data_IF_738506901902
#
_entry.id   IF_738506901902
#
_cell.length_a   1.000
_cell.length_b   1.000
_cell.length_c   1.000
_cell.angle_alpha   90.00
_cell.angle_beta   90.00
_cell.angle_gamma   90.00
#
_symmetry.space_group_name_H-M   'P 1'
#
loop_
_entity.id
_entity.type
_entity.pdbx_description
1 polymer ?
#
# COMPACT_ATOMS: atom_id res chain seq x y z
N UNK A 1 29.34 16.34 7.00
CA UNK A 1 27.83 16.55 6.70
C UNK A 1 27.51 14.79 7.62
N UNK A 2 26.67 14.67 8.38
CA UNK A 2 26.63 13.53 8.02
C UNK A 2 25.25 12.77 7.81
N UNK A 3 25.53 11.47 7.32
CA UNK A 3 24.36 10.97 6.39
C UNK A 3 23.61 10.29 7.29
N UNK A 4 22.37 10.53 6.62
CA UNK A 4 20.87 9.97 7.13
C UNK A 4 20.99 9.15 7.98
N UNK A 5 21.56 7.82 7.43
CA UNK A 5 21.72 6.35 7.73
C UNK A 5 22.41 6.18 9.36
N UNK A 6 23.50 7.06 9.21
CA UNK A 6 24.58 7.29 10.28
C UNK A 6 23.82 7.57 11.45
N UNK A 7 22.35 8.16 11.43
CA UNK A 7 21.80 8.69 12.20
C UNK A 7 21.13 7.46 13.72
N UNK A 8 21.06 7.82 14.54
CA UNK A 8 19.96 6.46 15.55
C UNK A 8 18.55 7.08 15.35
N UNK A 9 17.95 6.40 15.70
CA UNK A 9 16.14 6.37 15.47
C UNK A 9 15.67 7.52 16.43
N UNK A 10 16.81 8.09 17.89
CA UNK A 10 16.80 8.76 18.43
C UNK A 10 17.02 10.15 17.66
N UNK A 11 18.26 10.48 17.77
CA UNK A 11 18.46 11.43 16.34
C UNK A 11 17.26 11.56 15.27
N UNK A 12 17.14 11.18 14.74
CA UNK A 12 15.93 11.11 13.35
C UNK A 12 15.07 11.67 13.93
N UNK A 13 14.46 11.43 15.16
CA UNK A 13 13.45 11.93 15.70
C UNK A 13 13.14 13.19 16.19
N UNK A 14 14.05 13.94 16.09
CA UNK A 14 14.96 15.22 16.57
C UNK A 14 15.40 16.19 15.19
N UNK A 15 15.07 15.74 14.05
CA UNK A 15 15.67 16.69 12.84
C UNK A 15 14.40 17.30 12.46
N UNK A 16 14.81 18.52 12.25
CA UNK A 16 14.01 19.58 11.87
C UNK A 16 14.15 19.86 10.56
N UNK A 17 13.36 20.61 9.71
CA UNK A 17 13.65 20.70 8.30
C UNK A 17 13.90 22.20 8.27
N UNK A 18 15.02 22.62 7.55
CA UNK A 18 15.32 23.82 7.69
C UNK A 18 15.29 24.95 6.18
N UNK A 19 14.63 26.22 6.16
CA UNK A 19 15.12 27.14 5.04
C UNK A 19 16.22 26.93 4.51
N UNK A 20 16.29 27.66 3.16
CA UNK A 20 17.83 28.02 2.60
C UNK A 20 19.09 28.76 3.33
N UNK A 21 18.61 29.36 4.13
CA UNK A 21 19.06 30.27 5.46
C UNK A 21 19.46 29.24 6.61
N UNK A 22 18.91 28.15 7.05
CA UNK A 22 18.98 27.89 8.00
C UNK A 22 18.40 27.18 9.40
N UNK A 23 17.31 28.12 8.86
CA UNK A 23 15.96 28.98 9.81
C UNK A 23 15.21 27.34 9.95
N UNK A 24 14.65 27.01 11.46
CA UNK A 24 13.97 25.64 11.32
C UNK A 24 12.80 26.30 10.71
N UNK A 25 12.42 25.31 10.24
CA UNK A 25 10.92 25.24 9.78
C UNK A 25 9.92 24.74 10.44
N UNK A 26 10.04 23.38 10.14
CA UNK A 26 9.01 22.18 10.82
C UNK A 26 9.91 20.60 10.89
N UNK A 27 9.23 20.27 11.88
CA UNK A 27 9.84 18.78 12.49
C UNK A 27 9.99 17.87 10.81
N UNK A 28 10.88 17.28 10.47
CA UNK A 28 11.20 16.13 9.93
C UNK A 28 10.07 15.26 10.40
N UNK A 29 9.43 14.53 11.22
CA UNK A 29 8.69 13.63 11.97
C UNK A 29 7.62 13.97 11.38
N UNK A 30 7.22 12.89 9.92
CA UNK A 30 5.70 12.86 9.72
C UNK A 30 4.68 13.05 10.42
N UNK A 31 4.45 12.56 11.85
CA UNK A 31 3.34 11.54 12.71
C UNK A 31 3.94 12.15 14.13
N UNK A 32 3.34 13.30 14.48
CA UNK A 32 3.49 14.38 16.04
C UNK A 32 2.49 13.91 16.97
N UNK A 33 2.98 14.42 18.39
CA UNK A 33 2.32 14.32 19.33
C UNK A 33 1.17 15.27 19.75
N UNK A 34 0.10 15.71 20.00
CA UNK A 34 -0.12 17.01 20.09
C UNK A 34 0.71 18.09 20.96
N UNK A 35 1.98 17.77 21.32
CA UNK A 35 2.36 18.36 21.87
C UNK A 35 3.68 18.88 21.00
N UNK A 36 3.49 18.64 19.91
CA UNK A 36 4.82 18.70 18.46
C UNK A 36 5.93 17.85 18.58
N UNK A 37 5.84 16.47 19.42
CA UNK A 37 6.74 15.66 19.23
C UNK A 37 6.50 14.10 18.50
N UNK A 38 7.29 13.50 17.87
CA UNK A 38 7.55 12.20 17.14
C UNK A 38 6.74 11.72 17.90
N UNK A 39 5.86 10.92 17.17
CA UNK A 39 4.77 9.56 17.65
C UNK A 39 5.71 8.29 17.75
N UNK A 40 6.08 7.84 18.97
CA UNK A 40 6.82 6.58 19.43
C UNK A 40 6.11 5.26 18.99
N UNK A 41 6.84 3.94 18.36
CA UNK A 41 6.68 3.29 17.87
C UNK A 41 5.28 2.30 18.97
N UNK A 42 5.67 2.46 20.11
CA UNK A 42 4.75 1.88 21.16
C UNK A 42 3.66 2.80 21.28
N UNK A 43 3.27 3.87 21.04
CA UNK A 43 2.31 4.93 21.01
C UNK A 43 1.13 3.99 19.77
N UNK A 44 1.99 3.72 19.22
CA UNK A 44 1.32 3.30 17.60
C UNK A 44 0.52 1.96 17.72
N UNK A 45 1.23 1.08 18.26
CA UNK A 45 0.79 -0.72 19.03
C UNK A 45 -0.16 -0.54 20.21
N UNK A 46 -0.01 0.60 21.18
CA UNK A 46 -1.32 1.00 22.10
C UNK A 46 -2.42 1.59 21.17
N UNK A 47 -2.12 2.04 20.37
CA UNK A 47 -3.55 3.18 19.37
C UNK A 47 -4.15 1.84 18.66
N UNK A 48 -3.44 0.82 17.82
CA UNK A 48 -4.02 -0.13 17.17
C UNK A 48 -5.16 -1.60 18.49
N UNK A 49 -3.88 -1.56 19.86
CA UNK A 49 -4.35 -2.57 20.80
C UNK A 49 -5.95 -1.86 21.14
N UNK A 50 -6.31 -0.40 21.28
CA UNK A 50 -6.93 0.03 21.90
C UNK A 50 -8.55 0.28 20.88
N UNK A 51 -8.20 0.39 19.48
CA UNK A 51 -9.10 0.13 18.25
C UNK A 51 -9.58 -1.01 18.21
N UNK A 52 -8.53 -2.25 18.23
CA UNK A 52 -9.35 -3.25 18.77
C UNK A 52 -10.04 -4.06 19.35
N UNK A 53 -9.52 -3.34 20.91
CA UNK A 53 -10.66 -3.74 21.37
C UNK A 53 -11.89 -2.72 21.72
N UNK A 54 -12.11 -2.04 21.31
CA UNK A 54 -13.39 -1.30 20.78
C UNK A 54 -14.20 -1.84 19.68
N UNK A 55 -13.68 -2.46 18.89
CA UNK A 55 -14.09 -3.16 17.86
C UNK A 55 -15.15 -4.26 18.64
N UNK A 56 -14.18 -4.91 19.74
CA UNK A 56 -14.50 -6.41 19.83
C UNK A 56 -15.98 -5.78 20.91
N UNK A 57 -15.79 -4.85 21.52
CA UNK A 57 -16.70 -4.14 22.71
C UNK A 57 -18.45 -4.15 22.39
N UNK A 58 -18.24 -3.52 20.46
CA UNK A 58 -19.25 -3.48 19.75
C UNK A 58 -19.62 -4.95 19.05
N UNK A 59 -18.89 -5.89 19.21
CA UNK A 59 -19.10 -6.98 18.49
C UNK A 59 -18.63 -7.31 17.66
N UNK A 60 -17.78 -6.45 16.80
CA UNK A 60 -16.93 -6.92 15.57
C UNK A 60 -15.72 -7.68 16.16
N UNK A 61 -15.35 -8.93 16.38
CA UNK A 61 -14.36 -9.32 16.19
C UNK A 61 -13.14 -9.19 15.29
N UNK A 62 -12.92 -7.67 15.23
CA UNK A 62 -11.70 -7.72 14.70
C UNK A 62 -10.42 -7.25 15.40
N UNK A 63 -9.07 -7.37 14.94
CA UNK A 63 -7.85 -6.71 15.88
C UNK A 63 -7.13 -7.03 14.40
N UNK A 64 -6.48 -5.63 14.77
CA UNK A 64 -5.71 -5.02 13.43
C UNK A 64 -4.45 -4.61 14.07
N UNK A 65 -3.17 -4.33 13.17
CA UNK A 65 -2.27 -3.88 13.95
C UNK A 65 -1.91 -3.20 12.52
N UNK A 66 -0.78 -2.61 12.60
CA UNK A 66 0.04 -1.65 11.46
C UNK A 66 0.66 -2.77 10.40
N UNK A 67 1.36 -3.79 10.63
CA UNK A 67 1.77 -4.67 9.22
C UNK A 67 0.42 -5.17 8.80
N UNK A 68 -0.61 -5.62 9.39
CA UNK A 68 -1.90 -6.23 8.51
C UNK A 68 -2.69 -5.14 7.97
N UNK A 69 -2.59 -3.41 8.51
CA UNK A 69 -3.44 -2.75 7.58
C UNK A 69 -2.32 -2.14 6.30
N UNK A 70 -0.92 -2.44 6.69
CA UNK A 70 0.03 -2.47 5.18
C UNK A 70 -0.72 -3.77 4.49
N UNK A 71 -0.46 -4.77 4.39
CA UNK A 71 -0.68 -5.80 4.35
C UNK A 71 -2.55 -5.31 2.83
N UNK A 72 -3.46 -5.14 3.87
CA UNK A 72 -4.64 -4.74 3.44
C UNK A 72 -4.46 -3.90 2.25
N UNK A 73 -3.64 -2.51 2.59
CA UNK A 73 -3.45 -1.49 1.67
C UNK A 73 -2.87 -2.29 0.38
N UNK A 74 -1.96 -3.43 0.44
CA UNK A 74 -1.12 -3.35 -0.35
C UNK A 74 -1.97 -4.27 -1.30
N UNK A 75 -2.43 -5.40 -1.30
CA UNK A 75 -3.81 -6.03 -1.96
C UNK A 75 -4.68 -5.44 -2.15
N UNK A 76 -5.11 -4.28 -1.92
CA UNK A 76 -6.18 -3.74 -2.76
C UNK A 76 -5.61 -2.61 -3.52
N UNK A 77 -4.23 -2.07 -3.17
CA UNK A 77 -4.00 -1.38 -4.11
C UNK A 77 -3.35 -2.08 -5.74
N UNK A 78 -2.69 -3.16 -5.21
CA UNK A 78 -2.69 -4.23 -6.41
C UNK A 78 -3.66 -4.46 -6.89
N UNK A 79 -5.04 -5.10 -6.35
CA UNK A 79 -5.82 -5.51 -7.02
C UNK A 79 -6.63 -4.16 -7.81
N UNK A 80 -6.73 -2.46 -7.17
CA UNK A 80 -7.16 -1.56 -7.80
C UNK A 80 -6.09 -1.56 -9.04
N UNK A 81 -4.48 -1.62 -9.11
CA UNK A 81 -4.24 -1.41 -10.04
C UNK A 81 -4.03 -2.17 -10.98
N UNK A 82 -4.18 -3.79 -11.41
CA UNK A 82 -4.45 -4.85 -12.11
C UNK A 82 -6.10 -4.36 -12.58
N UNK A 83 -7.27 -4.17 -12.55
CA UNK A 83 -8.39 -3.84 -12.83
C UNK A 83 -8.34 -2.70 -13.59
N UNK A 84 -7.41 -1.44 -13.09
CA UNK A 84 -7.25 -0.30 -14.20
C UNK A 84 -6.43 -0.56 -15.64
N UNK A 85 -5.20 -1.34 -15.46
CA UNK A 85 -4.70 -1.96 -16.62
C UNK A 85 -5.59 -2.90 -17.34
N UNK A 86 -6.09 -3.62 -17.01
CA UNK A 86 -7.61 -4.25 -17.64
C UNK A 86 -8.78 -3.59 -18.32
N UNK A 87 -8.67 -2.40 -17.78
CA UNK A 87 -9.89 -2.02 -18.25
C UNK A 87 -9.33 -0.68 -19.51
N UNK A 88 -8.06 -0.82 -19.02
CA UNK A 88 -7.23 0.11 -20.66
C UNK A 88 -6.56 -0.30 -21.52
N UNK A 89 -6.78 -1.83 -21.06
CA UNK A 89 -6.09 -2.80 -22.19
C UNK A 89 -7.27 -3.50 -23.05
N UNK A 90 -8.52 -3.08 -22.42
CA UNK A 90 -9.96 -3.42 -23.47
C UNK A 90 -10.23 -2.75 -24.19
N UNK A 91 -9.54 -1.51 -23.97
CA UNK A 91 -9.95 -0.55 -25.01
C UNK A 91 -8.46 -0.58 -26.48
N UNK A 92 -7.44 -1.27 -25.66
CA UNK A 92 -6.81 -1.05 -27.04
C UNK A 92 -6.69 -3.24 -27.37
N UNK A 93 -6.92 -3.31 -28.64
CA UNK A 93 -6.56 -4.54 -29.19
C UNK A 93 -5.88 -5.57 -28.26
N UNK A 94 -5.90 -7.17 -28.57
CA UNK A 94 -5.11 -8.27 -27.99
C UNK A 94 -3.78 -8.24 -28.07
N UNK A 95 -2.99 -7.48 -26.64
CA UNK A 95 -1.44 -7.37 -26.81
C UNK A 95 -1.16 -8.65 -26.10
N UNK A 96 -0.70 -10.10 -27.50
CA UNK A 96 -0.50 -10.92 -27.17
C UNK A 96 0.76 -11.40 -26.59
N UNK A 97 1.34 -12.42 -25.69
CA UNK A 97 2.95 -13.05 -25.18
C UNK A 97 3.07 -12.38 -24.25
N UNK A 98 4.40 -12.11 -23.45
CA UNK A 98 5.09 -11.76 -22.82
C UNK A 98 4.93 -10.68 -22.84
N UNK A 99 4.80 -9.24 -23.43
CA UNK A 99 5.14 -8.03 -23.42
C UNK A 99 3.27 -7.85 -22.71
N UNK A 100 1.84 -8.15 -23.02
CA UNK A 100 1.28 -8.10 -22.04
C UNK A 100 1.12 -9.01 -20.85
N UNK A 101 1.64 -9.73 -20.50
CA UNK A 101 1.60 -10.20 -19.12
C UNK A 101 2.34 -9.13 -18.18
N UNK A 102 3.68 -8.49 -18.90
CA UNK A 102 4.49 -7.74 -18.41
C UNK A 102 3.63 -6.53 -17.95
N UNK A 103 3.34 -5.92 -19.02
CA UNK A 103 2.60 -4.78 -19.19
C UNK A 103 1.12 -4.67 -18.04
N UNK A 104 0.48 -6.00 -17.58
CA UNK A 104 -0.72 -6.28 -17.30
C UNK A 104 -0.65 -6.52 -15.16
N UNK A 105 0.83 -7.29 -15.23
CA UNK A 105 1.33 -7.49 -13.64
C UNK A 105 2.30 -6.85 -13.32
N UNK A 106 3.63 -6.89 -14.08
CA UNK A 106 4.99 -6.12 -13.95
C UNK A 106 4.66 -5.06 -13.68
N UNK A 107 4.01 -3.83 -14.02
CA UNK A 107 3.94 -1.70 -13.71
C UNK A 107 2.93 -1.90 -12.56
N UNK A 108 1.60 -3.03 -12.32
CA UNK A 108 1.28 -2.61 -10.71
C UNK A 108 1.87 -2.94 -9.76
N UNK A 109 2.70 -4.20 -9.66
CA UNK A 109 3.72 -4.95 -9.08
C UNK A 109 5.08 -4.22 -8.51
N UNK A 110 5.71 -2.98 -9.30
CA UNK A 110 6.31 -2.33 -9.17
C UNK A 110 6.14 -1.38 -8.34
N UNK A 111 4.67 -0.61 -9.18
CA UNK A 111 4.15 0.95 -8.50
C UNK A 111 3.62 0.14 -6.79
N UNK A 112 3.35 -0.76 -6.72
CA UNK A 112 2.74 -1.30 -5.35
C UNK A 112 4.54 -1.24 -4.54
N UNK A 113 5.46 -2.44 -5.34
CA UNK A 113 6.72 -2.22 -4.18
C UNK A 113 7.12 -0.69 -3.78
N UNK A 114 7.22 0.37 -4.98
CA UNK A 114 7.72 1.44 -4.68
C UNK A 114 7.27 2.39 -3.58
N UNK A 115 5.58 2.07 -3.87
CA UNK A 115 4.66 2.85 -2.44
C UNK A 115 4.81 1.87 -1.39
N UNK A 116 5.64 0.43 -0.50
CA UNK A 116 5.62 0.04 0.19
C UNK A 116 6.99 0.43 0.89
N UNK A 117 7.85 0.73 -0.27
CA UNK A 117 9.25 0.83 -0.03
C UNK A 117 10.09 -0.53 -0.15
N UNK A 118 9.65 -1.54 -0.59
CA UNK A 118 10.69 -2.59 -0.80
C UNK A 118 11.55 -2.83 -1.16
N UNK A 119 12.72 -3.42 -0.95
CA UNK A 119 14.07 -3.65 -1.30
C UNK A 119 14.00 -4.54 -2.53
N UNK A 120 13.04 -5.21 -2.67
CA UNK A 120 12.43 -5.98 -3.47
C UNK A 120 11.28 -6.83 -4.00
N UNK A 121 11.54 -6.89 -5.42
CA UNK A 121 10.29 -7.14 -5.93
C UNK A 121 9.45 -8.48 -5.29
N UNK A 122 10.80 -9.42 -4.96
CA UNK A 122 10.20 -10.79 -3.90
C UNK A 122 9.12 -10.71 -3.01
N UNK A 123 9.46 -9.45 -2.71
CA UNK A 123 8.86 -9.60 -1.28
C UNK A 123 7.48 -9.17 -1.73
N UNK A 124 7.11 -8.41 -2.76
CA UNK A 124 5.91 -8.16 -3.06
C UNK A 124 5.00 -9.23 -4.18
N UNK A 125 5.48 -9.62 -4.48
CA UNK A 125 5.03 -11.45 -4.92
C UNK A 125 4.17 -12.34 -3.73
N UNK A 126 4.34 -11.66 -3.07
CA UNK A 126 3.32 -12.69 -1.74
C UNK A 126 1.93 -11.88 -1.61
N UNK A 127 1.95 -10.99 -2.30
CA UNK A 127 0.38 -10.26 -2.57
C UNK A 127 -0.43 -10.67 -3.38
N UNK A 128 0.50 -11.56 -4.71
CA UNK A 128 -0.55 -11.99 -5.89
C UNK A 128 -0.75 -13.33 -5.27
N UNK A 129 0.36 -14.21 -4.61
CA UNK A 129 -0.34 -15.20 -4.15
C UNK A 129 -1.76 -15.25 -3.24
N UNK A 130 -1.99 -13.79 -2.04
CA UNK A 130 -3.16 -13.54 -1.47
C UNK A 130 -4.19 -13.27 -2.97
N UNK A 131 -3.97 -12.53 -3.38
CA UNK A 131 -5.35 -12.47 -4.53
C UNK A 131 -5.83 -13.78 -4.68
N UNK A 132 -4.52 -14.45 -5.58
CA UNK A 132 -5.09 -15.84 -6.16
C UNK A 132 -6.09 -16.78 -5.30
N UNK A 133 -5.09 -16.81 -4.44
CA UNK A 133 -5.75 -17.78 -2.97
C UNK A 133 -7.34 -17.20 -2.63
N UNK A 134 -7.38 -16.19 -3.24
CA UNK A 134 -9.32 -15.55 -3.52
C UNK A 134 -9.59 -15.68 -4.60
N UNK A 135 -9.14 -16.65 -5.31
CA UNK A 135 -9.86 -16.87 -6.98
C UNK A 135 -11.50 -16.55 -6.99
N UNK A 136 -12.23 -16.67 -5.87
CA UNK A 136 -13.69 -16.76 -6.29
C UNK A 136 -13.79 -15.04 -6.39
N UNK A 137 -13.14 -14.18 -5.64
CA UNK A 137 -13.08 -12.61 -5.37
C UNK A 137 -12.72 -12.32 -6.98
N UNK A 138 -11.73 -13.09 -7.90
CA UNK A 138 -10.74 -12.77 -8.91
C UNK A 138 -11.84 -13.06 -10.00
N UNK A 139 -12.82 -13.94 -10.19
CA UNK A 139 -13.50 -14.88 -10.73
C UNK A 139 -14.77 -13.94 -10.69
N UNK A 140 -15.70 -13.29 -9.47
CA UNK A 140 -16.23 -12.47 -9.39
C UNK A 140 -15.97 -10.76 -9.82
N UNK A 141 -14.94 -10.35 -9.95
CA UNK A 141 -14.36 -9.19 -10.74
C UNK A 141 -14.44 -9.55 -11.76
N UNK A 142 -13.34 -10.79 -12.60
CA UNK A 142 -14.00 -11.11 -13.28
C UNK A 142 -14.99 -11.14 -14.48
N UNK A 143 -16.06 -11.91 -13.90
CA UNK A 143 -17.68 -11.45 -14.24
C UNK A 143 -18.12 -10.52 -14.32
N UNK A 144 -17.91 -9.32 -13.68
CA UNK A 144 -18.36 -7.91 -13.41
C UNK A 144 -17.83 -7.20 -14.31
N UNK A 145 -16.38 -7.33 -14.36
CA UNK A 145 -15.98 -6.61 -15.77
C UNK A 145 -16.16 -7.18 -17.30
N UNK A 146 -16.40 -8.50 -17.35
CA UNK A 146 -17.19 -8.73 -18.27
C UNK A 146 -18.52 -8.32 -19.11
N UNK A 147 -19.31 -8.28 -17.42
CA UNK A 147 -20.59 -7.44 -17.46
C UNK A 147 -20.39 -6.21 -17.89
N UNK A 148 -19.64 -5.39 -17.76
CA UNK A 148 -19.33 -4.07 -18.54
C UNK A 148 -19.25 -3.88 -19.87
N UNK A 149 -18.32 -5.24 -20.00
CA UNK A 149 -18.25 -4.98 -21.74
C UNK A 149 -19.40 -4.93 -22.72
N UNK A 150 -19.88 -3.94 -23.38
CA UNK A 150 -21.09 -4.19 -24.30
C UNK A 150 -20.74 -5.16 -25.08
N UNK A 151 -21.47 -6.34 -24.96
CA UNK A 151 -21.88 -7.09 -25.79
C UNK A 151 -21.99 -6.42 -27.38
N UNK A 152 -21.01 -6.48 -28.31
CA UNK A 152 -21.00 -6.15 -29.68
C UNK A 152 -22.00 -6.38 -30.45
N UNK A 153 -22.88 -5.54 -30.75
CA UNK A 153 -24.09 -5.78 -31.31
C UNK A 153 -24.05 -6.54 -32.83
N UNK A 154 -24.19 -7.72 -32.93
CA UNK A 154 -24.02 -8.49 -34.14
C UNK A 154 -25.05 -8.09 -35.71
#
# INVERSE_FOLDING_TARGET
MIPFEALTPHERGRLLICDDEGDPQEPAALWLTEIGLPVQPNSWEATFARASRRCVAVGVPLRVNPHQLRHTFAVHMLAMLIQHRLRDAAGEGPVAGMEGYRRLLGDPLQQVQRLLGHASLTTTYIYLDHIAARADTVDAAVEELLSLVPKAAS
#
